data_IF_460325247842
#
_entry.id   IF_460325247842
#
_cell.length_a   1.000
_cell.length_b   1.000
_cell.length_c   1.000
_cell.angle_alpha   90.00
_cell.angle_beta   90.00
_cell.angle_gamma   90.00
#
_symmetry.space_group_name_H-M   'P 1'
#
loop_
_entity.id
_entity.type
_entity.pdbx_description
1 polymer ?
#
# COMPACT_ATOMS: atom_id res chain seq x y z
N UNK A 1 -23.57 18.43 -7.85
CA UNK A 1 -22.04 18.22 -8.72
C UNK A 1 -20.81 18.28 -7.58
N UNK A 2 -20.46 17.52 -7.15
CA UNK A 2 -19.59 17.18 -6.24
C UNK A 2 -18.22 17.12 -6.54
N UNK A 3 -17.51 18.26 -6.39
CA UNK A 3 -15.96 18.52 -6.48
C UNK A 3 -15.09 18.42 -5.20
N UNK A 4 -13.63 18.30 -5.29
CA UNK A 4 -13.14 17.73 -4.46
C UNK A 4 -12.27 19.34 -3.74
N UNK A 5 -13.02 19.74 -2.53
CA UNK A 5 -12.56 20.44 -1.98
C UNK A 5 -11.32 20.33 -0.85
N UNK A 6 -10.20 21.04 -0.94
CA UNK A 6 -9.06 21.22 0.01
C UNK A 6 -9.34 22.07 1.05
N UNK A 7 -9.36 22.27 1.94
CA UNK A 7 -8.98 22.46 3.23
C UNK A 7 -7.70 23.34 3.14
N UNK A 8 -7.70 24.34 3.75
CA UNK A 8 -6.10 25.20 3.78
C UNK A 8 -5.60 24.53 4.64
N UNK A 9 -6.04 24.01 5.65
CA UNK A 9 -5.25 22.94 6.51
C UNK A 9 -5.03 21.74 6.06
N UNK A 10 -5.68 21.31 5.07
CA UNK A 10 -5.14 19.65 4.74
C UNK A 10 -4.01 19.50 4.13
N UNK A 11 -3.18 18.77 5.16
CA UNK A 11 -1.53 18.41 4.75
C UNK A 11 -2.13 17.31 4.03
N UNK A 12 -1.93 17.38 2.61
CA UNK A 12 -1.87 16.23 1.45
C UNK A 12 -1.02 15.36 2.05
N UNK A 13 -1.28 14.36 2.99
CA UNK A 13 0.12 13.67 3.33
C UNK A 13 0.42 12.31 2.43
N UNK A 14 0.93 12.62 0.87
CA UNK A 14 1.74 11.96 0.22
C UNK A 14 3.04 11.50 0.84
N UNK A 15 3.28 10.10 1.13
CA UNK A 15 4.79 9.72 1.37
C UNK A 15 5.59 9.45 0.67
N UNK A 16 6.77 10.62 0.57
CA UNK A 16 8.18 10.60 -0.16
C UNK A 16 8.42 9.33 -0.37
N UNK A 17 8.97 9.46 -1.66
CA UNK A 17 8.94 7.69 -2.30
C UNK A 17 10.16 7.33 -1.55
N UNK A 18 11.52 8.09 -0.81
CA UNK A 18 12.46 7.63 -0.41
C UNK A 18 12.60 7.16 0.80
N UNK A 19 10.56 7.56 1.91
CA UNK A 19 10.74 7.85 2.69
C UNK A 19 11.04 6.30 3.71
N UNK A 20 10.97 5.89 4.54
CA UNK A 20 11.01 4.77 5.58
C UNK A 20 9.84 3.99 5.46
N UNK A 21 9.40 3.64 4.61
CA UNK A 21 8.34 2.84 4.60
C UNK A 21 8.03 1.44 3.67
N UNK A 22 7.60 0.32 3.49
CA UNK A 22 7.59 -0.68 2.72
C UNK A 22 7.57 -0.11 1.16
N UNK A 23 8.63 -0.74 0.27
CA UNK A 23 8.39 -0.42 -1.13
C UNK A 23 6.59 -0.74 -1.46
N UNK A 24 6.62 -1.85 -1.09
CA UNK A 24 4.92 -1.97 -1.25
C UNK A 24 4.04 -1.02 -1.26
N UNK A 25 4.26 -0.33 0.21
CA UNK A 25 3.04 0.89 0.61
C UNK A 25 3.15 1.93 -0.76
N UNK A 26 4.67 2.30 -0.99
CA UNK A 26 4.97 3.28 -1.70
C UNK A 26 4.71 3.47 -3.02
N UNK A 27 4.60 2.19 -3.57
CA UNK A 27 4.24 2.02 -5.24
C UNK A 27 2.83 1.39 -4.74
N UNK A 28 2.43 0.99 -3.99
CA UNK A 28 0.39 1.25 -4.30
C UNK A 28 -0.24 2.64 -4.04
N UNK A 29 0.30 3.62 -3.24
CA UNK A 29 -0.47 4.91 -2.55
C UNK A 29 -0.55 5.58 -3.61
N UNK A 30 -0.46 5.63 -4.96
CA UNK A 30 -0.85 6.47 -5.95
C UNK A 30 -2.02 5.62 -6.65
N UNK A 31 -2.09 4.44 -6.84
CA UNK A 31 -3.48 3.90 -7.03
C UNK A 31 -4.53 4.12 -6.05
N UNK A 32 -4.06 4.09 -4.82
CA UNK A 32 -4.95 4.21 -3.85
C UNK A 32 -5.71 5.40 -3.39
N UNK A 33 -4.97 6.68 -4.05
CA UNK A 33 -5.32 8.55 -3.96
C UNK A 33 -6.04 8.73 -5.50
N UNK A 34 -5.58 7.84 -6.53
CA UNK A 34 -6.37 7.78 -7.83
C UNK A 34 -7.75 7.26 -7.90
N UNK A 35 -8.11 6.30 -7.21
CA UNK A 35 -9.03 5.48 -7.09
C UNK A 35 -9.89 6.58 -6.05
N UNK A 36 -9.23 7.41 -4.96
CA UNK A 36 -10.23 8.03 -3.97
C UNK A 36 -10.76 9.64 -5.18
N UNK A 37 -10.01 9.89 -5.67
CA UNK A 37 -10.39 10.99 -6.58
C UNK A 37 -11.57 10.85 -7.38
N UNK A 38 -11.07 9.56 -8.02
CA UNK A 38 -12.17 8.47 -8.98
C UNK A 38 -13.78 8.45 -8.71
N UNK A 39 -13.55 8.01 -7.01
CA UNK A 39 -15.00 7.86 -6.33
C UNK A 39 -15.78 9.12 -5.97
N UNK A 40 -14.99 10.36 -5.79
CA UNK A 40 -15.62 11.77 -5.47
C UNK A 40 -15.75 12.56 -6.57
N UNK A 41 -15.23 12.72 -7.15
CA UNK A 41 -15.29 13.31 -8.99
C UNK A 41 -16.47 12.26 -9.69
N UNK A 42 -17.53 12.85 -9.87
CA UNK A 42 -18.71 12.41 -10.72
C UNK A 42 -18.18 12.48 -12.63
N UNK A 43 -17.52 14.21 -12.49
CA UNK A 43 -17.20 14.21 -13.91
C UNK A 43 -16.73 14.09 -14.36
N UNK A 44 -16.72 13.42 -15.64
CA UNK A 44 -15.28 13.25 -16.02
C UNK A 44 -14.22 14.24 -16.89
N UNK A 45 -14.73 15.22 -17.01
CA UNK A 45 -13.67 16.59 -17.22
C UNK A 45 -12.85 16.85 -16.20
N UNK A 46 -13.78 16.99 -15.05
CA UNK A 46 -13.28 17.47 -14.07
C UNK A 46 -12.61 16.36 -13.38
N UNK A 47 -12.66 15.01 -13.77
CA UNK A 47 -11.81 14.04 -12.80
C UNK A 47 -10.61 13.70 -13.84
N UNK A 48 -10.40 14.16 -15.18
CA UNK A 48 -9.11 14.33 -15.64
C UNK A 48 -8.20 15.09 -14.86
N UNK A 49 -8.30 16.88 -14.57
CA UNK A 49 -8.05 17.76 -14.30
C UNK A 49 -7.64 17.58 -13.03
N UNK A 50 -8.23 16.74 -11.85
CA UNK A 50 -7.80 16.33 -10.47
C UNK A 50 -7.02 15.45 -10.41
N UNK A 51 -6.92 14.36 -11.29
CA UNK A 51 -5.91 13.17 -11.53
C UNK A 51 -4.52 13.66 -12.10
N UNK A 52 -4.55 14.76 -13.17
CA UNK A 52 -3.97 15.69 -13.24
C UNK A 52 -2.71 16.11 -12.18
N UNK A 53 -3.69 17.12 -11.47
CA UNK A 53 -3.00 17.39 -10.42
C UNK A 53 -2.43 16.49 -8.75
N UNK A 54 -3.27 15.44 -9.21
CA UNK A 54 -2.59 14.29 -8.01
C UNK A 54 -1.68 13.66 -8.58
N UNK A 55 -1.64 13.34 -9.76
CA UNK A 55 -0.06 13.27 -10.52
C UNK A 55 1.11 14.31 -10.42
N UNK A 56 1.11 15.24 -10.37
CA UNK A 56 1.95 16.38 -10.07
C UNK A 56 2.69 16.32 -8.41
N UNK A 57 1.58 15.99 -7.79
CA UNK A 57 1.90 16.12 -6.42
C UNK A 57 2.85 15.15 -6.03
N UNK A 58 2.20 14.11 -6.50
CA UNK A 58 3.49 12.27 -6.60
C UNK A 58 4.63 12.69 -7.58
N UNK A 59 4.83 13.84 -8.29
CA UNK A 59 5.85 13.86 -8.78
C UNK A 59 7.00 14.64 -7.69
N UNK A 60 6.28 15.71 -7.41
CA UNK A 60 7.16 16.59 -6.67
C UNK A 60 7.44 15.57 -5.28
N UNK A 61 6.69 14.67 -4.96
CA UNK A 61 7.20 13.50 -4.23
C UNK A 61 8.25 12.87 -4.22
N UNK A 62 8.90 12.69 -5.65
CA UNK A 62 9.56 11.99 -5.84
C UNK A 62 8.92 11.07 -6.74
N UNK A 63 8.41 10.66 -6.69
CA UNK A 63 7.46 9.23 -7.80
C UNK A 63 8.17 9.49 -9.10
N UNK A 64 8.05 8.32 -9.47
CA UNK A 64 8.69 7.96 -11.45
C UNK A 64 7.25 8.11 -11.81
N UNK A 65 7.31 9.50 -13.24
CA UNK A 65 6.34 8.89 -13.52
C UNK A 65 5.55 7.40 -14.44
N UNK A 66 6.46 6.88 -15.08
CA UNK A 66 6.17 5.33 -15.53
C UNK A 66 5.54 4.25 -14.38
N UNK A 67 5.92 5.11 -13.05
CA UNK A 67 4.59 4.43 -11.98
C UNK A 67 3.46 5.06 -12.15
N UNK A 68 3.80 6.58 -12.10
CA UNK A 68 2.14 7.13 -11.26
C UNK A 68 1.14 6.57 -13.15
N UNK A 69 2.15 6.76 -14.77
CA UNK A 69 0.56 6.35 -15.58
C UNK A 69 0.41 4.78 -15.33
N UNK A 70 1.09 3.87 -15.14
CA UNK A 70 0.89 2.40 -14.57
C UNK A 70 -0.34 2.59 -13.67
N UNK A 71 0.15 3.01 -12.62
CA UNK A 71 -1.06 3.01 -11.41
C UNK A 71 -2.13 3.64 -12.46
N UNK A 72 -2.45 5.22 -12.81
CA UNK A 72 -3.44 5.51 -13.49
C UNK A 72 -4.01 4.49 -14.42
N UNK A 73 -3.41 3.97 -15.10
CA UNK A 73 -3.96 3.20 -16.30
C UNK A 73 -4.94 1.69 -15.52
N UNK A 74 -4.62 0.97 -14.55
CA UNK A 74 -5.22 0.50 -13.41
C UNK A 74 -6.70 1.09 -13.03
N UNK A 75 -6.56 2.43 -12.78
CA UNK A 75 -7.51 2.91 -12.31
C UNK A 75 -9.19 3.23 -13.51
N UNK A 76 -8.28 3.67 -14.80
CA UNK A 76 -9.14 3.76 -15.72
C UNK A 76 -10.01 2.42 -16.08
N UNK A 77 -9.17 1.70 -16.03
CA UNK A 77 -9.79 -0.01 -16.30
C UNK A 77 -10.56 -0.32 -15.02
N UNK A 78 -10.44 -0.08 -14.37
CA UNK A 78 -11.43 -0.75 -12.74
C UNK A 78 -12.73 -0.08 -13.48
N UNK A 79 -14.10 -0.36 -13.25
CA UNK A 79 -15.83 0.51 -12.78
C UNK A 79 -15.61 0.75 -11.96
N UNK A 80 -16.43 1.85 -11.78
CA UNK A 80 -16.71 1.97 -10.42
C UNK A 80 -16.97 1.58 -9.51
N UNK A 81 -17.92 0.39 -10.01
CA UNK A 81 -18.51 -0.95 -8.89
C UNK A 81 -17.99 -1.80 -8.88
N UNK A 82 -17.12 -2.05 -9.34
CA UNK A 82 -16.25 -3.46 -9.27
C UNK A 82 -15.37 -3.45 -7.57
N UNK A 83 -16.91 -3.82 -7.66
CA UNK A 83 -16.31 -4.62 -5.69
C UNK A 83 -15.30 -5.70 -5.63
N UNK A 84 -13.93 -5.31 -5.03
CA UNK A 84 -13.16 -6.62 -5.04
C UNK A 84 -13.52 -7.64 -3.88
N UNK A 85 -14.15 -8.80 -4.55
CA UNK A 85 -14.27 -9.96 -3.61
C UNK A 85 -13.36 -9.82 -2.50
N UNK A 86 -14.07 -10.10 -1.02
CA UNK A 86 -12.89 -9.98 -0.45
C UNK A 86 -12.56 -12.04 -0.82
N UNK A 87 -11.21 -11.30 -0.14
CA UNK A 87 -10.51 -12.73 -0.52
C UNK A 87 -10.58 -13.02 0.90
N UNK A 88 -10.57 -14.82 0.55
CA UNK A 88 -10.64 -15.53 1.89
C UNK A 88 -8.97 -15.71 2.31
N UNK A 89 -8.79 -15.13 3.52
CA UNK A 89 -7.76 -14.97 4.39
C UNK A 89 -7.59 -16.61 5.00
N UNK A 90 -6.59 -16.88 4.44
CA UNK A 90 -5.89 -18.27 4.82
C UNK A 90 -5.41 -17.76 6.34
N UNK A 91 -5.94 -18.64 7.14
CA UNK A 91 -5.66 -18.89 8.68
C UNK A 91 -4.03 -18.78 9.11
N UNK A 92 -2.98 -17.76 8.86
CA UNK A 92 -1.38 -17.46 8.85
C UNK A 92 -1.47 -16.61 10.01
N UNK A 93 -0.05 -17.34 10.96
CA UNK A 93 0.11 -16.51 12.02
C UNK A 93 0.97 -15.12 11.65
N UNK A 94 0.58 -13.82 12.37
CA UNK A 94 1.73 -12.92 12.22
C UNK A 94 2.93 -13.44 12.21
N UNK A 95 4.03 -12.83 11.88
CA UNK A 95 5.17 -12.76 12.38
C UNK A 95 5.51 -10.89 12.87
N UNK A 96 5.28 -10.45 14.18
CA UNK A 96 5.65 -9.01 14.24
C UNK A 96 6.79 -8.24 14.59
N UNK A 97 7.31 -7.29 13.46
CA UNK A 97 8.22 -7.02 14.30
C UNK A 97 7.97 -5.40 13.69
N UNK A 98 8.84 -4.56 14.17
CA UNK A 98 9.31 -3.18 13.95
C UNK A 98 10.13 -3.06 12.48
N UNK A 99 9.61 -2.00 11.31
CA UNK A 99 9.87 -2.11 9.83
C UNK A 99 11.32 -1.12 10.38
N UNK A 100 12.35 -1.85 10.27
CA UNK A 100 14.02 -2.15 9.87
C UNK A 100 14.75 -2.03 8.11
N UNK A 101 15.53 -1.17 8.55
CA UNK A 101 16.51 -1.83 7.47
C UNK A 101 16.78 -3.21 7.04
N UNK A 102 17.22 -3.74 7.56
CA UNK A 102 17.18 -5.66 8.08
C UNK A 102 15.93 -6.21 7.81
N UNK A 103 14.33 -5.59 7.76
CA UNK A 103 13.06 -6.29 7.96
C UNK A 103 12.90 -7.42 6.70
N UNK A 104 13.86 -7.38 5.74
CA UNK A 104 13.87 -7.44 4.33
C UNK A 104 14.73 -9.01 4.61
N UNK A 105 15.91 -8.78 4.96
CA UNK A 105 16.77 -9.88 5.18
C UNK A 105 16.29 -10.55 6.19
N UNK A 106 15.63 -10.41 7.36
CA UNK A 106 15.03 -10.89 8.89
C UNK A 106 13.53 -11.72 7.47
N UNK A 107 12.85 -11.08 7.08
CA UNK A 107 11.69 -11.79 6.30
C UNK A 107 12.16 -13.11 5.22
N UNK A 108 13.71 -13.23 4.75
CA UNK A 108 13.96 -13.91 3.48
C UNK A 108 14.66 -15.15 4.78
N UNK A 109 14.90 -14.94 5.86
CA UNK A 109 15.67 -15.94 6.84
C UNK A 109 14.29 -16.88 7.31
N UNK A 110 13.62 -15.91 7.71
CA UNK A 110 12.13 -16.62 8.24
C UNK A 110 11.62 -17.54 7.35
N UNK A 111 11.45 -17.17 6.27
CA UNK A 111 10.79 -18.47 4.70
C UNK A 111 11.81 -19.44 4.61
N UNK A 112 13.02 -18.81 4.41
CA UNK A 112 14.49 -20.07 4.16
C UNK A 112 14.31 -21.13 5.22
N UNK A 113 14.31 -20.55 6.29
CA UNK A 113 14.66 -21.61 7.75
C UNK A 113 13.11 -22.37 7.73
N UNK A 114 11.70 -21.82 7.28
CA UNK A 114 10.53 -22.35 7.99
C UNK A 114 10.20 -23.74 8.14
N UNK A 115 10.74 -24.49 7.41
CA UNK A 115 10.72 -25.91 7.27
C UNK A 115 11.34 -26.84 8.26
N UNK A 116 11.66 -26.09 9.37
CA UNK A 116 12.46 -26.60 10.82
C UNK A 116 11.19 -26.71 11.44
N UNK A 117 10.47 -25.32 11.82
CA UNK A 117 9.23 -25.27 12.46
C UNK A 117 8.12 -26.39 11.74
N UNK A 118 7.80 -26.27 10.57
CA UNK A 118 6.87 -27.09 9.87
C UNK A 118 7.09 -28.73 10.41
N UNK A 119 8.40 -29.19 9.89
CA UNK A 119 8.61 -30.57 10.21
C UNK A 119 8.90 -30.56 11.62
N UNK A 120 9.31 -30.23 12.55
CA UNK A 120 10.01 -30.70 13.57
C UNK A 120 8.32 -30.16 14.29
N UNK A 121 7.67 -29.64 14.34
CA UNK A 121 6.44 -29.36 14.79
C UNK A 121 5.00 -29.62 13.51
N UNK A 122 5.18 -30.49 13.31
CA UNK A 122 4.11 -31.34 12.13
C UNK A 122 2.71 -31.30 12.78
N UNK A 123 2.60 -31.32 13.76
CA UNK A 123 0.82 -30.97 14.61
C UNK A 123 0.44 -30.24 15.22
N UNK A 124 1.91 -28.71 15.15
CA UNK A 124 0.72 -27.74 15.19
C UNK A 124 0.29 -27.02 13.66
N UNK A 125 -0.85 -27.48 13.57
CA UNK A 125 -1.51 -26.54 12.21
C UNK A 125 -1.16 -25.26 11.60
N UNK A 126 -0.47 -24.26 12.73
CA UNK A 126 -0.29 -22.94 12.42
C UNK A 126 1.12 -23.11 11.97
N UNK A 127 1.70 -24.04 11.45
CA UNK A 127 3.55 -23.89 11.14
C UNK A 127 3.07 -25.18 9.85
N UNK A 128 2.40 -25.44 9.48
CA UNK A 128 2.44 -25.74 7.70
C UNK A 128 2.34 -24.43 6.84
N UNK A 129 2.10 -23.37 7.25
CA UNK A 129 2.18 -22.37 6.33
C UNK A 129 3.39 -21.09 6.87
N UNK A 130 3.91 -20.48 5.91
CA UNK A 130 4.69 -19.23 6.87
C UNK A 130 4.53 -18.35 7.02
N UNK A 131 4.96 -17.53 8.15
CA UNK A 131 3.97 -16.53 8.66
C UNK A 131 3.75 -15.33 7.85
N UNK A 132 2.87 -14.71 8.06
CA UNK A 132 2.59 -13.16 7.47
C UNK A 132 3.81 -11.99 8.03
N UNK A 133 4.15 -11.69 7.20
CA UNK A 133 5.47 -10.67 7.90
C UNK A 133 5.07 -9.30 8.11
N UNK A 134 4.57 -8.70 9.57
CA UNK A 134 3.52 -7.83 9.75
C UNK A 134 5.06 -6.77 10.83
N UNK A 135 4.57 -5.41 10.32
CA UNK A 135 5.56 -4.31 10.92
C UNK A 135 4.50 -3.32 11.54
N UNK A 136 5.09 -3.05 12.99
CA UNK A 136 4.04 -2.27 14.11
C UNK A 136 5.46 -0.83 13.06
N UNK A 137 4.39 0.45 13.62
CA UNK A 137 4.50 1.67 13.40
C UNK A 137 5.74 2.00 13.87
N UNK A 138 6.99 2.62 13.77
CA UNK A 138 8.19 2.82 14.93
C UNK A 138 7.44 4.20 15.52
N UNK A 139 7.86 4.18 16.98
CA UNK A 139 7.65 5.62 17.84
C UNK A 139 8.26 6.71 16.95
N UNK A 140 7.62 7.49 16.72
CA UNK A 140 7.85 9.03 16.40
C UNK A 140 8.45 10.08 17.54
N UNK A 141 9.69 10.40 17.46
CA UNK A 141 10.09 11.43 18.48
C UNK A 141 8.67 12.39 18.84
N UNK A 142 7.86 12.76 19.65
CA UNK A 142 7.41 13.75 19.43
C UNK A 142 5.45 13.41 19.97
N UNK A 143 5.48 12.46 20.03
CA UNK A 143 3.98 11.60 20.81
C UNK A 143 4.39 11.12 21.78
#
# INVERSE_FOLDING_TARGET
MIDLLVKATDKNTILHYDSFHPVQTRKSLPKSQFLRVKRKVSEDQRLTEQLDNMEDKFLQRGYSMSLLKKQRALVKSQDKDSQIPPKQKAKRIPFISRYTTASREVAKIIRKHWGLLKDGLAEIECFKQPPVMSNKKNKTIGQ
#
